data_IF_387360257906
#
_entry.id   IF_387360257906
#
_cell.length_a   1.000
_cell.length_b   1.000
_cell.length_c   1.000
_cell.angle_alpha   90.00
_cell.angle_beta   90.00
_cell.angle_gamma   90.00
#
_symmetry.space_group_name_H-M   'P 1'
#
loop_
_entity.id
_entity.type
_entity.pdbx_description
1 polymer ?
#
# COMPACT_ATOMS: atom_id res chain seq x y z
N UNK A 1 1.39 7.21 -23.33
CA UNK A 1 1.28 5.74 -24.11
C UNK A 1 1.91 4.63 -22.86
N UNK A 2 0.81 3.27 -22.77
CA UNK A 2 1.38 2.62 -21.53
C UNK A 2 2.55 2.13 -21.85
N UNK A 3 3.49 1.87 -20.64
CA UNK A 3 4.88 1.63 -20.62
C UNK A 3 4.36 -0.51 -20.53
N UNK A 4 4.67 -0.93 -21.96
CA UNK A 4 4.49 -2.23 -22.00
C UNK A 4 5.25 -3.10 -20.75
N UNK A 5 6.49 -2.84 -20.53
CA UNK A 5 7.32 -3.34 -20.01
C UNK A 5 6.45 -3.36 -18.20
N UNK A 6 6.29 -2.12 -18.09
CA UNK A 6 6.17 -1.97 -16.05
C UNK A 6 4.53 -2.78 -16.83
N UNK A 7 3.85 -2.79 -17.37
CA UNK A 7 2.38 -3.80 -17.30
C UNK A 7 2.63 -5.26 -17.41
N UNK A 8 3.61 -5.50 -17.97
CA UNK A 8 3.93 -6.84 -18.04
C UNK A 8 4.80 -7.19 -16.23
N UNK A 9 5.32 -6.50 -15.63
CA UNK A 9 5.59 -6.56 -14.70
C UNK A 9 4.78 -6.47 -13.65
N UNK A 10 3.89 -5.70 -13.46
CA UNK A 10 2.83 -5.68 -12.65
C UNK A 10 1.68 -6.99 -12.66
N UNK A 11 1.84 -7.57 -14.13
CA UNK A 11 0.78 -8.95 -14.06
C UNK A 11 2.14 -9.76 -13.92
N UNK A 12 3.34 -10.15 -13.90
CA UNK A 12 3.75 -11.17 -13.56
C UNK A 12 4.16 -10.77 -12.12
N UNK A 13 4.17 -10.08 -11.30
CA UNK A 13 3.94 -10.08 -10.00
C UNK A 13 2.49 -10.54 -9.32
N UNK A 14 1.45 -9.65 -10.16
CA UNK A 14 0.38 -10.63 -9.42
C UNK A 14 -0.09 -12.08 -10.06
N UNK A 15 0.30 -12.76 -11.11
CA UNK A 15 0.41 -14.04 -10.86
C UNK A 15 1.73 -14.68 -10.09
N UNK A 16 2.72 -14.36 -9.69
CA UNK A 16 3.40 -14.81 -9.01
C UNK A 16 2.73 -15.36 -7.90
N UNK A 17 2.48 -13.89 -7.14
CA UNK A 17 1.73 -14.02 -5.49
C UNK A 17 0.85 -15.08 -5.65
N UNK A 18 -0.09 -15.37 -6.88
CA UNK A 18 -1.20 -16.14 -6.82
C UNK A 18 -0.51 -17.64 -6.90
N UNK A 19 0.58 -18.03 -7.89
CA UNK A 19 1.37 -19.04 -7.86
C UNK A 19 1.91 -19.56 -7.09
N UNK A 20 2.52 -18.67 -5.87
CA UNK A 20 3.07 -18.71 -4.84
C UNK A 20 1.98 -19.78 -3.64
N UNK A 21 1.11 -19.55 -3.36
CA UNK A 21 -0.07 -19.49 -3.08
C UNK A 21 -0.66 -21.38 -3.47
N UNK A 22 0.27 -22.18 -3.82
CA UNK A 22 0.35 -23.08 -4.40
C UNK A 22 1.51 -24.09 -3.73
N UNK A 23 2.36 -22.51 -3.05
CA UNK A 23 3.62 -23.44 -2.27
C UNK A 23 3.59 -22.58 -0.84
N UNK A 24 2.77 -23.37 0.47
CA UNK A 24 2.55 -22.79 1.94
C UNK A 24 3.77 -22.92 2.23
N UNK A 25 4.55 -23.82 2.20
CA UNK A 25 6.03 -23.97 2.95
C UNK A 25 6.48 -22.60 2.61
N UNK A 26 6.51 -21.96 1.67
CA UNK A 26 7.29 -20.67 1.63
C UNK A 26 6.71 -19.49 2.34
N UNK A 27 5.11 -19.41 2.40
CA UNK A 27 4.22 -18.50 3.14
C UNK A 27 4.60 -19.06 4.75
N UNK A 28 4.50 -20.16 5.00
CA UNK A 28 4.83 -20.74 6.60
C UNK A 28 6.13 -20.09 6.78
N UNK A 29 7.23 -20.08 6.20
CA UNK A 29 8.76 -19.73 6.10
C UNK A 29 8.82 -18.43 6.53
N UNK A 30 8.32 -17.35 5.59
CA UNK A 30 8.13 -15.77 5.94
C UNK A 30 7.57 -15.66 6.98
N UNK A 31 6.07 -15.96 7.66
CA UNK A 31 5.17 -16.33 8.40
C UNK A 31 6.03 -16.52 9.68
N UNK A 32 6.50 -17.49 10.22
CA UNK A 32 7.61 -18.06 11.30
C UNK A 32 8.32 -17.33 11.64
N UNK A 33 9.03 -16.67 10.63
CA UNK A 33 10.56 -15.79 10.12
C UNK A 33 10.44 -14.08 10.97
N UNK A 34 9.19 -14.18 10.16
CA UNK A 34 8.92 -12.38 10.94
C UNK A 34 7.78 -12.43 11.84
N UNK A 35 7.32 -13.77 12.28
CA UNK A 35 6.04 -13.22 13.89
C UNK A 35 7.02 -13.05 15.12
N UNK A 36 8.36 -13.73 15.00
CA UNK A 36 9.11 -13.50 16.31
C UNK A 36 9.65 -12.00 16.49
N UNK A 37 8.97 -11.05 15.73
CA UNK A 37 8.78 -9.43 15.77
C UNK A 37 8.15 -9.34 16.69
N UNK A 38 6.81 -10.27 16.94
CA UNK A 38 5.77 -9.95 18.04
C UNK A 38 6.14 -9.61 19.15
N UNK A 39 7.10 -9.44 19.20
CA UNK A 39 7.66 -9.55 20.68
C UNK A 39 7.78 -7.90 20.75
N UNK A 40 7.71 -7.06 19.85
CA UNK A 40 7.05 -5.31 19.46
C UNK A 40 5.81 -5.02 19.51
N UNK A 41 4.76 -5.69 19.90
CA UNK A 41 3.78 -5.68 19.49
C UNK A 41 3.02 -4.71 19.01
N UNK A 42 3.06 -3.69 20.28
CA UNK A 42 2.84 -2.24 20.18
C UNK A 42 3.21 -1.08 19.14
N UNK A 43 4.25 -1.59 19.23
CA UNK A 43 5.27 -1.21 18.20
C UNK A 43 4.42 -1.20 16.25
N UNK A 44 4.62 -2.82 15.95
CA UNK A 44 3.83 -3.13 15.26
C UNK A 44 2.42 -3.13 15.31
N UNK A 45 1.54 -2.97 15.93
CA UNK A 45 0.52 -1.99 15.77
C UNK A 45 -0.16 -0.96 15.12
N UNK A 46 0.81 0.04 15.60
CA UNK A 46 1.05 1.06 14.63
C UNK A 46 1.70 1.30 13.50
N UNK A 47 2.71 0.18 13.66
CA UNK A 47 3.83 0.53 12.33
C UNK A 47 2.94 -0.21 10.75
N UNK A 48 2.19 -1.10 11.21
CA UNK A 48 1.58 -1.76 10.35
C UNK A 48 0.09 -0.76 9.48
N UNK A 49 -0.13 -0.16 10.60
CA UNK A 49 -1.41 1.06 9.99
C UNK A 49 -0.97 1.83 8.94
N UNK A 50 0.63 2.27 8.89
CA UNK A 50 0.76 3.35 7.59
C UNK A 50 0.40 2.66 6.49
N UNK A 51 0.12 1.92 6.22
CA UNK A 51 -0.75 0.74 5.07
C UNK A 51 -1.78 1.22 5.12
N UNK A 52 -2.45 1.43 6.20
CA UNK A 52 -4.51 1.43 6.47
C UNK A 52 -4.74 2.69 5.17
N UNK A 53 -5.34 2.06 4.51
CA UNK A 53 -6.46 3.39 3.56
C UNK A 53 -6.78 4.58 4.50
N UNK A 54 -7.36 4.57 5.33
CA UNK A 54 -8.08 5.89 5.83
C UNK A 54 -6.92 6.80 6.95
N UNK A 55 -5.17 5.94 7.38
CA UNK A 55 -4.43 6.58 7.72
C UNK A 55 -3.72 7.11 6.32
N UNK A 56 -3.77 6.44 5.32
CA UNK A 56 -2.91 7.11 4.00
C UNK A 56 -3.55 8.55 3.71
N UNK A 57 -5.50 8.38 3.67
CA UNK A 57 -5.75 9.60 3.27
C UNK A 57 -5.56 10.57 4.25
N UNK A 58 -5.37 10.35 5.29
CA UNK A 58 -5.86 11.19 6.38
C UNK A 58 -4.39 12.15 6.91
N UNK A 59 -2.81 11.06 6.88
CA UNK A 59 -2.16 11.67 7.05
C UNK A 59 -1.10 11.31 6.22
N UNK A 60 -0.48 10.39 5.84
CA UNK A 60 0.19 10.11 4.87
C UNK A 60 0.30 10.82 3.49
N UNK A 61 -0.74 11.14 2.73
CA UNK A 61 -1.26 11.60 1.83
C UNK A 61 -0.67 12.64 1.69
N UNK A 62 -1.51 13.55 3.10
CA UNK A 62 -1.58 14.95 3.06
C UNK A 62 0.20 15.59 3.86
N UNK A 63 0.58 14.54 4.39
CA UNK A 63 2.64 14.96 4.49
C UNK A 63 2.92 14.84 3.37
N UNK A 64 3.17 13.92 2.31
CA UNK A 64 3.89 13.64 1.03
C UNK A 64 3.59 14.66 0.12
N UNK A 65 2.04 14.98 0.23
CA UNK A 65 1.65 16.86 -0.38
C UNK A 65 2.68 17.79 -0.33
N UNK A 66 2.52 17.93 0.99
CA UNK A 66 2.87 18.76 1.97
C UNK A 66 4.48 19.36 1.62
N UNK A 67 5.45 18.03 2.06
CA UNK A 67 6.70 17.88 1.89
C UNK A 67 7.25 18.30 0.43
N UNK A 68 6.34 17.91 -0.75
CA UNK A 68 7.05 18.23 -2.03
C UNK A 68 6.57 19.05 -2.24
N UNK A 69 5.94 19.98 -2.00
CA UNK A 69 6.13 21.48 -1.91
C UNK A 69 7.46 22.26 -1.05
N UNK A 70 7.56 21.97 -0.06
CA UNK A 70 8.59 22.25 0.65
C UNK A 70 9.79 21.95 0.49
N UNK A 71 10.08 20.92 0.09
CA UNK A 71 11.55 20.61 -0.54
C UNK A 71 12.02 20.60 -1.84
N UNK A 72 12.99 21.52 -1.82
CA UNK A 72 13.38 22.64 -3.32
C UNK A 72 13.87 21.68 -4.51
N UNK A 73 14.65 20.51 -3.85
CA UNK A 73 14.51 19.39 -5.01
C UNK A 73 14.04 18.08 -5.46
N UNK A 74 12.07 19.06 -5.08
CA UNK A 74 11.20 18.21 -5.68
C UNK A 74 10.17 19.02 -6.20
N UNK A 75 9.68 18.40 -7.25
CA UNK A 75 8.51 19.09 -7.95
C UNK A 75 7.38 18.78 -7.02
N UNK A 76 6.19 19.77 -7.02
CA UNK A 76 5.22 19.81 -6.22
C UNK A 76 4.11 18.75 -6.53
N UNK A 77 3.98 18.04 -5.66
CA UNK A 77 2.87 16.52 -5.91
C UNK A 77 1.44 16.70 -5.38
N UNK A 78 0.41 17.52 -6.64
CA UNK A 78 -1.02 17.97 -5.60
C UNK A 78 -1.66 16.39 -4.74
N UNK A 79 -2.54 17.02 -3.91
CA UNK A 79 -2.84 16.53 -3.18
C UNK A 79 -4.17 15.06 -3.90
N UNK A 80 -4.75 15.55 -4.62
CA UNK A 80 -5.89 15.21 -6.14
C UNK A 80 -4.96 13.80 -6.66
N UNK A 81 -3.58 14.22 -6.66
CA UNK A 81 -2.88 12.83 -7.09
C UNK A 81 -3.00 11.56 -6.75
N UNK A 82 -2.69 11.73 -5.24
CA UNK A 82 -2.51 10.62 -4.34
C UNK A 82 -3.65 10.29 -4.15
N UNK A 83 -4.94 11.10 -3.60
CA UNK A 83 -5.99 10.74 -3.18
C UNK A 83 -6.57 9.99 -4.28
N UNK A 84 -6.71 10.02 -5.59
CA UNK A 84 -7.84 9.72 -6.46
C UNK A 84 -6.76 8.09 -7.04
N UNK A 85 -5.77 8.18 -6.40
CA UNK A 85 -4.71 7.00 -6.89
C UNK A 85 -4.69 5.83 -5.64
N UNK A 86 -4.78 6.62 -4.77
CA UNK A 86 -5.22 5.46 -3.41
C UNK A 86 -6.74 4.99 -3.59
N UNK A 87 -7.57 5.52 -4.18
CA UNK A 87 -9.07 5.22 -4.25
C UNK A 87 -8.52 4.45 -5.23
N UNK A 88 -7.83 4.58 -6.27
CA UNK A 88 -7.97 3.52 -7.62
C UNK A 88 -7.66 1.96 -7.54
N UNK A 89 -6.04 1.51 -6.55
CA UNK A 89 -5.54 0.82 -5.47
C UNK A 89 -6.75 0.64 -4.52
N UNK A 90 -7.05 1.23 -3.54
CA UNK A 90 -8.39 0.37 -2.72
C UNK A 90 -9.53 -0.20 -4.02
N UNK A 91 -10.05 0.44 -5.06
CA UNK A 91 -10.73 -0.47 -5.83
C UNK A 91 -10.40 -1.64 -6.38
N UNK A 92 -8.84 -0.90 -6.98
CA UNK A 92 -8.62 -2.65 -7.35
C UNK A 92 -8.12 -3.98 -6.70
N UNK A 93 -7.78 -3.33 -5.33
CA UNK A 93 -7.67 -4.55 -4.31
C UNK A 93 -8.77 -5.65 -3.57
N UNK A 94 -10.51 -4.40 -3.89
CA UNK A 94 -11.34 -4.61 -3.28
C UNK A 94 -11.91 -6.01 -4.44
N UNK A 95 -11.94 -5.24 -5.47
CA UNK A 95 -12.30 -5.81 -6.78
C UNK A 95 -11.51 -7.49 -6.77
N UNK A 96 -10.11 -7.16 -6.65
CA UNK A 96 -9.73 -8.62 -6.64
C UNK A 96 -9.88 -9.78 -5.34
N UNK A 97 -10.15 -9.19 -4.14
CA UNK A 97 -10.69 -9.42 -2.85
C UNK A 97 -11.98 -10.58 -3.25
N UNK A 98 -12.85 -9.20 -4.03
CA UNK A 98 -14.16 -10.06 -4.24
C UNK A 98 -13.58 -11.37 -4.70
N UNK A 99 -12.89 -11.75 -6.33
CA UNK A 99 -12.55 -13.11 -6.99
C UNK A 99 -12.35 -13.49 -6.08
N UNK A 100 -11.08 -13.53 -5.11
CA UNK A 100 -10.18 -14.43 -4.57
C UNK A 100 -11.08 -14.60 -2.60
N UNK A 101 -11.88 -14.34 -2.95
CA UNK A 101 -13.04 -14.58 -1.59
C UNK A 101 -12.53 -15.43 -0.80
N UNK A 102 -12.15 -16.82 -1.29
CA UNK A 102 -11.97 -18.22 -0.63
C UNK A 102 -10.68 -18.27 0.03
N UNK A 103 -9.37 -17.16 -0.67
CA UNK A 103 -7.85 -17.06 0.10
C UNK A 103 -8.17 -17.29 1.61
N UNK A 104 -7.66 -18.27 1.68
CA UNK A 104 -7.19 -18.28 3.65
C UNK A 104 -6.32 -17.39 3.90
N UNK A 105 -6.61 -16.58 5.49
CA UNK A 105 -5.18 -15.78 5.57
C UNK A 105 -4.72 -16.77 6.97
N UNK A 106 -3.93 -16.30 7.45
CA UNK A 106 -2.75 -17.57 8.65
C UNK A 106 -3.55 -17.07 9.62
N UNK A 107 -4.77 -16.05 10.11
CA UNK A 107 -5.65 -16.58 10.93
C UNK A 107 -6.63 -17.65 11.24
N UNK A 108 -7.24 -18.10 9.40
CA UNK A 108 -7.45 -19.07 9.65
C UNK A 108 -7.59 -20.39 10.58
N UNK A 109 -5.89 -20.84 10.10
CA UNK A 109 -5.45 -21.90 10.85
C UNK A 109 -4.92 -21.98 12.59
N UNK A 110 -5.09 -20.78 12.88
CA UNK A 110 -4.74 -20.63 14.53
C UNK A 110 -3.31 -21.32 14.96
N UNK A 111 -2.46 -21.14 14.05
CA UNK A 111 -1.54 -22.17 14.30
C UNK A 111 -1.30 -21.28 15.45
N UNK A 112 -0.45 -22.23 16.65
CA UNK A 112 -0.11 -22.62 18.21
C UNK A 112 1.53 -22.05 18.31
N UNK A 113 1.96 -22.00 16.99
CA UNK A 113 3.48 -21.13 17.42
C UNK A 113 2.95 -19.94 16.54
N UNK A 114 2.48 -19.41 16.70
CA UNK A 114 2.51 -17.59 15.70
C UNK A 114 1.53 -17.06 16.64
N UNK A 115 1.83 -15.71 17.22
CA UNK A 115 0.95 -14.66 17.18
C UNK A 115 0.30 -14.14 16.47
N UNK A 116 -0.81 -13.48 16.93
CA UNK A 116 -1.89 -12.44 16.01
C UNK A 116 -2.41 -11.43 16.41
N UNK A 117 -1.60 -10.28 15.38
CA UNK A 117 -2.70 -9.25 16.04
C UNK A 117 -3.81 -9.18 15.92
N UNK A 118 -4.73 -8.74 16.85
CA UNK A 118 -6.12 -8.58 16.77
C UNK A 118 -6.44 -7.31 15.94
N UNK A 119 -7.81 -6.85 15.19
CA UNK A 119 -8.74 -8.51 15.31
C UNK A 119 -8.27 -9.56 13.99
N UNK A 120 -8.19 -10.45 14.20
CA UNK A 120 -8.29 -11.65 13.43
C UNK A 120 -9.00 -11.91 12.98
N UNK A 121 -8.63 -11.94 11.18
CA UNK A 121 -9.47 -12.42 10.25
C UNK A 121 -9.10 -13.59 9.31
N UNK A 122 -10.22 -14.48 9.02
CA UNK A 122 -9.71 -15.54 8.18
C UNK A 122 -9.70 -16.15 6.51
N UNK A 123 -10.32 -14.93 5.82
CA UNK A 123 -10.95 -14.71 4.59
C UNK A 123 -10.08 -13.94 3.79
N UNK A 124 -10.66 -13.78 2.72
CA UNK A 124 -10.49 -12.11 2.26
C UNK A 124 -8.91 -11.81 1.75
N UNK A 125 -8.01 -13.34 1.64
CA UNK A 125 -6.44 -12.80 1.93
C UNK A 125 -5.74 -11.86 0.89
N UNK A 126 -5.87 -12.18 -0.09
CA UNK A 126 -4.79 -11.93 -1.33
C UNK A 126 -6.06 -10.84 -2.00
N UNK A 127 -5.24 -9.48 -2.50
CA UNK A 127 -3.75 -9.39 -2.23
C UNK A 127 -4.28 -8.51 -0.91
N UNK A 128 -2.91 -7.80 0.03
CA UNK A 128 -2.59 -7.39 0.94
C UNK A 128 -3.34 -5.49 0.45
N UNK A 129 -4.66 -5.37 1.00
CA UNK A 129 -4.68 -4.03 0.80
C UNK A 129 -3.64 -2.78 1.56
N UNK A 130 -3.21 -3.16 2.79
CA UNK A 130 -2.21 -2.19 3.25
C UNK A 130 -0.95 -1.84 2.56
N UNK A 131 -0.38 -2.88 1.96
CA UNK A 131 0.81 -3.24 1.31
C UNK A 131 0.80 -2.45 -0.36
N UNK A 132 -0.43 -2.39 -1.03
CA UNK A 132 -0.58 -2.42 -2.27
C UNK A 132 -0.74 -0.70 -2.34
N UNK A 133 -1.42 -0.06 -0.80
CA UNK A 133 -1.62 1.05 -0.59
C UNK A 133 -0.30 1.86 -0.23
N UNK A 134 0.20 1.73 0.42
CA UNK A 134 1.69 2.04 0.97
C UNK A 134 2.75 2.06 -0.45
N UNK A 135 2.62 1.09 -0.76
CA UNK A 135 3.81 0.93 -1.95
C UNK A 135 3.24 1.50 -3.11
N UNK A 136 2.17 1.61 -3.20
CA UNK A 136 1.25 2.15 -4.63
C UNK A 136 1.36 3.53 -4.26
N UNK A 137 1.23 4.17 -3.36
CA UNK A 137 1.36 5.69 -3.04
C UNK A 137 2.99 6.42 -2.94
N UNK A 138 3.66 5.33 -2.87
CA UNK A 138 5.19 5.81 -2.52
C UNK A 138 5.70 5.78 -4.04
N UNK A 139 5.75 4.71 -4.33
CA UNK A 139 6.01 4.85 -6.16
C UNK A 139 5.47 6.03 -6.94
N UNK A 140 3.91 6.27 -7.08
CA UNK A 140 3.30 7.27 -7.56
C UNK A 140 4.07 8.70 -7.08
N UNK A 141 3.76 8.77 -5.78
CA UNK A 141 4.39 10.40 -5.20
C UNK A 141 6.08 10.38 -5.46
N UNK A 142 7.10 9.27 -5.74
CA UNK A 142 8.20 9.63 -5.97
C UNK A 142 8.52 9.94 -7.67
N UNK A 143 7.41 9.23 -7.99
CA UNK A 143 7.57 9.15 -10.01
C UNK A 143 7.23 10.83 -10.34
N UNK A 144 6.44 11.23 -9.12
CA UNK A 144 5.71 12.42 -9.87
C UNK A 144 6.54 13.66 -8.68
N UNK A 145 7.19 13.68 -7.72
CA UNK A 145 8.07 14.36 -6.70
C UNK A 145 9.69 14.62 -7.87
N UNK A 146 10.10 13.35 -7.51
CA UNK A 146 11.80 13.77 -7.89
C UNK A 146 11.54 14.29 -9.31
N UNK A 147 12.74 15.42 -9.25
CA UNK A 147 13.27 16.09 -10.32
C UNK A 147 14.16 15.26 -11.11
N UNK A 148 15.47 15.17 -10.15
CA UNK A 148 16.77 14.62 -10.83
C UNK A 148 17.06 13.51 -9.70
N UNK A 149 17.22 12.23 -10.54
CA UNK A 149 17.44 11.06 -9.59
C UNK A 149 19.07 11.08 -8.99
N UNK A 150 19.97 11.95 -9.90
CA UNK A 150 21.19 12.30 -9.70
C UNK A 150 21.68 12.28 -8.08
N UNK A 151 20.86 13.44 -7.86
CA UNK A 151 21.13 13.89 -6.51
C UNK A 151 20.74 13.17 -5.79
N UNK A 152 22.22 13.77 -4.23
CA UNK A 152 22.10 12.45 -3.21
C UNK A 152 20.74 12.49 -2.52
N UNK A 153 20.63 14.01 -1.88
CA UNK A 153 19.30 13.86 -1.24
C UNK A 153 18.08 13.28 -1.97
N UNK A 154 18.19 12.79 -3.36
CA UNK A 154 17.03 12.59 -4.06
C UNK A 154 17.44 10.91 -4.07
N UNK A 155 18.22 10.18 -3.97
CA UNK A 155 18.93 9.27 -3.95
C UNK A 155 18.33 8.43 -2.33
N UNK A 156 18.98 9.22 -1.42
CA UNK A 156 18.74 9.15 0.07
C UNK A 156 17.13 8.83 0.28
N UNK A 157 16.11 10.15 -0.10
CA UNK A 157 14.87 9.89 -0.09
C UNK A 157 14.45 8.60 -0.94
N UNK A 158 14.46 8.51 -1.91
CA UNK A 158 14.24 7.22 -2.79
C UNK A 158 14.21 6.36 -1.77
N UNK A 159 15.53 5.59 -1.24
CA UNK A 159 15.78 4.37 -0.53
C UNK A 159 14.96 4.56 0.15
N UNK A 160 15.00 5.44 1.17
CA UNK A 160 14.58 5.24 2.33
C UNK A 160 12.72 5.06 2.05
N UNK A 161 12.16 5.99 1.00
CA UNK A 161 10.62 5.32 1.07
C UNK A 161 10.33 4.49 0.70
N UNK A 162 11.26 3.51 -0.30
CA UNK A 162 10.94 1.98 -0.55
C UNK A 162 11.21 1.77 0.54
N UNK A 163 12.42 1.53 0.92
CA UNK A 163 12.56 0.62 2.45
C UNK A 163 11.18 0.80 3.47
N UNK A 164 11.20 1.85 3.89
CA UNK A 164 9.64 2.06 4.78
C UNK A 164 8.52 1.62 4.38
N UNK A 165 8.03 1.29 2.81
CA UNK A 165 7.07 0.79 2.34
C UNK A 165 7.01 -0.87 2.23
N UNK A 166 8.32 -0.92 1.82
CA UNK A 166 8.81 -2.57 2.07
C UNK A 166 8.30 -3.16 3.57
N UNK A 167 8.94 -2.42 4.78
CA UNK A 167 9.09 -2.53 5.69
C UNK A 167 7.31 -2.94 6.40
N UNK A 168 6.69 -1.63 5.94
CA UNK A 168 4.95 -1.97 6.31
C UNK A 168 4.24 -2.84 5.95
N UNK A 169 5.45 -2.97 4.59
CA UNK A 169 4.38 -4.52 3.91
C UNK A 169 4.79 -5.74 4.84
N UNK A 170 5.96 -5.78 5.34
CA UNK A 170 6.60 -7.12 6.00
C UNK A 170 5.95 -7.21 7.10
N UNK A 171 5.12 -6.34 7.58
CA UNK A 171 5.05 -6.20 9.13
C UNK A 171 3.83 -6.66 8.80
N UNK A 172 2.86 -6.90 7.50
CA UNK A 172 1.43 -7.50 7.66
C UNK A 172 1.58 -8.81 7.72
N UNK A 173 2.79 -9.95 7.46
CA UNK A 173 3.30 -10.74 7.55
C UNK A 173 3.38 -11.00 9.23
N UNK A 174 4.29 -10.07 9.66
CA UNK A 174 4.66 -10.43 11.01
C UNK A 174 3.81 -10.47 11.68
N UNK A 175 2.97 -9.28 11.80
CA UNK A 175 1.63 -9.48 12.91
C UNK A 175 0.47 -10.83 12.49
N UNK A 176 0.70 -11.89 11.33
CA UNK A 176 -0.26 -12.61 10.71
C UNK A 176 -1.12 -12.16 10.36
N UNK A 177 -1.33 -10.86 9.68
CA UNK A 177 -2.19 -10.66 9.09
C UNK A 177 -2.91 -11.06 7.74
N UNK A 178 -1.87 -11.44 7.01
CA UNK A 178 -1.22 -11.79 5.45
C UNK A 178 -0.08 -12.72 4.89
N UNK A 179 -0.04 -13.02 4.19
CA UNK A 179 1.11 -14.33 3.90
C UNK A 179 1.95 -13.43 3.31
N UNK A 180 3.58 -14.00 2.63
CA UNK A 180 4.56 -13.36 1.87
C UNK A 180 3.84 -13.39 0.45
N UNK A 181 3.02 -14.28 -0.15
CA UNK A 181 2.62 -14.60 -1.12
C UNK A 181 1.58 -13.54 -1.57
N UNK A 182 0.76 -12.83 -0.68
CA UNK A 182 -0.25 -11.60 -0.74
C UNK A 182 0.69 -10.36 -0.81
N UNK A 183 1.58 -10.21 -0.45
CA UNK A 183 2.79 -9.01 -0.61
C UNK A 183 2.98 -8.99 -1.61
N UNK A 184 3.62 -9.96 -2.27
CA UNK A 184 4.01 -9.90 -3.38
C UNK A 184 3.24 -9.39 -4.75
N UNK A 185 1.78 -10.31 -4.87
CA UNK A 185 0.68 -9.72 -5.63
C UNK A 185 0.59 -8.67 -5.49
N UNK A 186 0.06 -7.85 -4.46
CA UNK A 186 -0.14 -6.24 -3.85
C UNK A 186 1.44 -5.18 -4.75
N UNK A 187 2.41 -5.61 -4.81
CA UNK A 187 3.62 -5.02 -5.38
C UNK A 187 3.06 -4.63 -7.24
N UNK A 188 2.59 -5.68 -7.63
CA UNK A 188 2.05 -5.62 -9.01
C UNK A 188 0.59 -4.53 -9.22
N UNK A 189 -0.30 -4.88 -8.25
CA UNK A 189 -1.32 -3.51 -8.20
C UNK A 189 -0.94 -2.14 -7.95
N UNK A 190 0.47 -1.96 -7.02
CA UNK A 190 0.87 -0.78 -6.77
C UNK A 190 1.92 -0.03 -8.63
N UNK A 191 2.39 -1.16 -9.03
CA UNK A 191 3.01 -1.16 -10.69
C UNK A 191 1.90 -0.55 -11.19
N UNK A 192 0.70 -1.35 -11.43
CA UNK A 192 -0.37 -1.43 -12.03
C UNK A 192 -0.63 0.41 -11.68
N UNK A 193 -1.26 0.81 -10.63
CA UNK A 193 -1.63 1.84 -10.18
C UNK A 193 -0.48 3.24 -10.67
N UNK A 194 0.64 2.95 -10.66
CA UNK A 194 2.09 4.09 -11.08
C UNK A 194 1.54 3.90 -12.79
N UNK A 195 1.63 2.79 -13.84
CA UNK A 195 1.43 3.00 -14.81
C UNK A 195 0.12 3.87 -15.31
N UNK A 196 -1.08 3.74 -14.59
CA UNK A 196 -2.41 4.24 -14.66
C UNK A 196 -2.00 5.88 -14.60
N UNK A 197 -1.33 6.26 -13.23
CA UNK A 197 -1.27 7.71 -12.98
C UNK A 197 -0.36 8.56 -13.82
N UNK A 198 0.63 7.71 -14.66
CA UNK A 198 1.13 8.30 -16.11
C UNK A 198 0.15 8.82 -17.03
N UNK A 199 -0.72 8.11 -17.42
CA UNK A 199 -1.83 8.34 -18.14
C UNK A 199 -2.85 9.58 -18.43
N UNK A 200 -2.73 9.82 -19.60
CA UNK A 200 -3.52 11.01 -19.88
C UNK A 200 -4.67 11.29 -19.94
N UNK A 201 -5.59 10.44 -19.89
CA UNK A 201 -6.98 10.12 -19.26
C UNK A 201 -6.67 10.81 -17.46
N UNK A 202 -5.97 10.48 -16.70
CA UNK A 202 -5.83 10.46 -15.72
C UNK A 202 -5.02 11.59 -15.06
N UNK A 203 -4.45 12.67 -16.29
CA UNK A 203 -3.84 13.65 -15.91
C UNK A 203 -5.01 14.70 -16.37
N UNK A 204 -5.92 14.55 -17.03
CA UNK A 204 -7.64 15.10 -17.18
C UNK A 204 -8.41 15.22 -16.56
N UNK A 205 -8.36 14.12 -15.83
CA UNK A 205 -9.28 14.13 -14.55
C UNK A 205 -8.82 15.08 -13.38
N UNK A 206 -7.65 15.28 -13.20
CA UNK A 206 -7.04 15.89 -12.54
C UNK A 206 -6.86 17.61 -12.45
N UNK A 207 -7.56 17.90 -14.07
CA UNK A 207 -7.73 19.47 -14.23
C UNK A 207 -9.13 19.79 -14.23
N UNK A 208 -9.56 18.83 -13.31
CA UNK A 208 -11.28 18.81 -12.98
C UNK A 208 -11.37 19.35 -11.52
N UNK A 209 -12.11 20.57 -11.35
CA UNK A 209 -12.44 21.28 -9.79
C UNK A 209 -13.30 20.20 -8.88
N UNK A 210 -14.15 20.05 -9.66
CA UNK A 210 -14.95 18.48 -9.03
C UNK A 210 -13.69 17.68 -8.24
N UNK A 211 -12.76 16.66 -9.28
CA UNK A 211 -11.87 15.75 -9.07
C UNK A 211 -10.94 16.74 -7.15
N UNK A 212 -10.80 17.92 -7.41
CA UNK A 212 -9.91 18.31 -5.99
C UNK A 212 -10.87 18.28 -5.00
N UNK A 213 -12.64 19.13 -5.18
CA UNK A 213 -13.02 19.45 -3.76
C UNK A 213 -13.65 17.84 -3.35
N UNK A 214 -13.43 16.64 -4.27
CA UNK A 214 -13.71 15.49 -4.08
C UNK A 214 -12.35 14.84 -3.14
N UNK A 215 -11.27 15.21 -3.63
CA UNK A 215 -9.99 14.79 -2.88
C UNK A 215 -10.09 15.87 -1.47
N UNK A 216 -10.51 16.72 -0.95
CA UNK A 216 -10.69 17.43 0.04
C UNK A 216 -11.52 16.56 0.91
N UNK A 217 -12.54 16.40 0.58
CA UNK A 217 -13.54 16.49 1.10
C UNK A 217 -13.27 14.39 1.47
N UNK A 218 -13.00 13.62 0.84
CA UNK A 218 -12.52 12.57 1.28
C UNK A 218 -11.36 12.60 2.45
N UNK A 219 -10.59 13.36 2.35
CA UNK A 219 -9.48 13.66 3.64
C UNK A 219 -10.09 14.07 4.50
N UNK A 220 -11.30 14.73 4.74
CA UNK A 220 -12.04 15.50 6.10
C UNK A 220 -12.80 13.68 6.48
N UNK A 221 -13.31 13.22 5.61
CA UNK A 221 -14.39 12.13 5.76
C UNK A 221 -13.63 11.15 6.30
N UNK A 222 -11.88 11.09 5.88
CA UNK A 222 -11.09 10.07 6.23
C UNK A 222 -10.82 10.23 8.09
N UNK A 223 -10.94 11.67 8.26
CA UNK A 223 -10.24 12.32 9.62
C UNK A 223 -11.29 11.78 10.52
N UNK A 224 -12.76 12.44 10.42
CA UNK A 224 -14.08 11.74 11.16
C UNK A 224 -14.40 10.37 11.34
N UNK A 225 -14.08 9.56 10.11
CA UNK A 225 -13.58 8.57 10.86
C UNK A 225 -12.94 7.83 11.71
N UNK A 226 -11.40 8.32 11.72
CA UNK A 226 -9.91 7.91 12.54
C UNK A 226 -10.70 8.33 13.76
N UNK A 227 -11.49 9.27 13.88
CA UNK A 227 -11.93 9.92 15.32
C UNK A 227 -12.86 9.55 16.05
N UNK A 228 -13.96 9.08 15.32
CA UNK A 228 -14.99 8.43 15.22
C UNK A 228 -15.07 7.15 15.94
N UNK A 229 -13.73 6.64 15.46
CA UNK A 229 -13.34 5.28 15.88
C UNK A 229 -12.44 4.56 17.29
N UNK A 230 -11.97 6.19 17.62
CA UNK A 230 -11.33 6.22 19.23
C UNK A 230 -10.30 5.55 18.94
N UNK A 231 -9.79 4.82 18.22
CA UNK A 231 -8.44 3.40 18.13
C UNK A 231 -9.19 2.53 17.26
N UNK A 232 -7.82 2.33 16.46
CA UNK A 232 -8.27 1.43 15.03
C UNK A 232 -7.83 0.00 15.34
N UNK A 233 -7.10 -0.30 16.48
CA UNK A 233 -7.30 -0.95 17.43
C UNK A 233 -7.72 -0.68 18.86
#
# INVERSE_FOLDING_TARGET
MIDFKMLLSAISLLSLGLVLKYFPAIDMYFLRALNSLMSYEVFLSYFTELGNGFICLSIVIPLLSFSSNKLSFLNFVKLEVLVISGVFIGCCVSVLKQITAFSVRPGFYQFDDINYLEPVFSYSSFPSGHSATIVGLVLIWLHHAIKNTSNYSSKILIVSLLLLAILVSLSRVAVGAHWISDIIGSFGIALLALEISKHDLFKKTLKNDIAKYLSYLLVVLSWTYIISQGSIY
#
